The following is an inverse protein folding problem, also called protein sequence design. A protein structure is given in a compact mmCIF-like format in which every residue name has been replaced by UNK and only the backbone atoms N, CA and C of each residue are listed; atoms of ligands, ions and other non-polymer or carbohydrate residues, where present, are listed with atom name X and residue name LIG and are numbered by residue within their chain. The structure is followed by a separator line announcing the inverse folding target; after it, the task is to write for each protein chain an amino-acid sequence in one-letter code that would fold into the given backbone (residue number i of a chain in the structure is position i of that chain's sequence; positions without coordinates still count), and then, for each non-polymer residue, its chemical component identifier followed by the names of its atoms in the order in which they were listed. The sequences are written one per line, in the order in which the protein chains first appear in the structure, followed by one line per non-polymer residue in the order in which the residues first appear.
data_IF_997172200550
#
_entry.id   IF_997172200550
#
_cell.length_a   1.000
_cell.length_b   1.000
_cell.length_c   1.000
_cell.angle_alpha   90.00
_cell.angle_beta   90.00
_cell.angle_gamma   90.00
#
_symmetry.space_group_name_H-M   'P 1'
#
loop_
_entity.id
_entity.type
_entity.pdbx_description
1 polymer ?
#
# COMPACT_ATOMS: atom_id res chain seq x y z
N UNK A 1 -33.53 33.30 -33.85
CA UNK A 1 -33.05 33.64 -32.15
C UNK A 1 -33.34 32.50 -31.05
N UNK A 2 -32.76 31.87 -30.90
CA UNK A 2 -32.99 30.80 -29.72
C UNK A 2 -30.82 30.80 -29.69
N UNK A 3 -31.31 31.31 -27.96
CA UNK A 3 -29.78 30.65 -27.29
C UNK A 3 -29.92 29.48 -26.67
N UNK A 4 -28.47 28.93 -26.97
CA UNK A 4 -28.29 27.90 -26.86
C UNK A 4 -27.59 27.76 -25.63
N UNK A 5 -27.82 27.52 -24.31
CA UNK A 5 -27.38 27.53 -23.27
C UNK A 5 -26.32 26.45 -23.08
N UNK A 6 -25.02 26.48 -23.28
CA UNK A 6 -24.78 24.99 -23.01
C UNK A 6 -24.24 25.04 -21.04
N UNK A 7 -24.74 23.82 -21.13
CA UNK A 7 -24.60 23.04 -20.24
C UNK A 7 -22.77 22.54 -20.19
N UNK A 8 -21.73 23.49 -19.03
CA UNK A 8 -20.91 23.33 -19.07
C UNK A 8 -20.83 22.19 -17.99
N UNK A 9 -20.58 21.03 -17.84
CA UNK A 9 -21.01 19.92 -16.87
C UNK A 9 -19.49 19.97 -16.23
N UNK A 10 -19.63 20.78 -15.58
CA UNK A 10 -17.97 20.65 -14.69
C UNK A 10 -18.27 19.26 -14.15
N UNK A 11 -17.32 18.35 -13.98
CA UNK A 11 -16.78 16.95 -13.52
C UNK A 11 -15.84 17.61 -12.83
N UNK A 12 -16.60 18.08 -11.25
CA UNK A 12 -15.53 18.00 -9.87
C UNK A 12 -15.65 16.74 -9.78
N UNK A 13 -14.14 15.99 -10.10
CA UNK A 13 -13.49 14.61 -9.56
C UNK A 13 -13.18 14.88 -8.35
N UNK A 14 -14.32 14.98 -7.36
CA UNK A 14 -13.79 14.60 -6.11
C UNK A 14 -12.72 13.66 -5.55
N UNK A 15 -11.46 13.89 -6.11
CA UNK A 15 -9.94 13.51 -5.77
C UNK A 15 -10.49 13.09 -4.34
N UNK A 16 -10.45 12.06 -3.66
CA UNK A 16 -10.31 11.26 -2.38
C UNK A 16 -8.76 11.79 -1.70
N UNK A 17 -8.84 12.30 -1.10
CA UNK A 17 -7.47 13.22 -0.72
C UNK A 17 -6.94 12.25 0.07
N UNK A 18 -5.66 11.72 0.12
CA UNK A 18 -4.94 10.76 1.34
C UNK A 18 -4.74 11.76 2.54
N UNK A 19 -5.57 11.20 3.55
CA UNK A 19 -5.47 11.38 4.75
C UNK A 19 -4.02 11.71 5.87
N UNK A 20 -3.86 13.00 5.81
CA UNK A 20 -2.36 13.00 6.35
C UNK A 20 -1.44 12.40 7.00
N UNK A 21 -1.13 11.55 6.97
CA UNK A 21 -0.48 10.33 7.81
C UNK A 21 0.00 11.17 8.93
N UNK A 22 -0.70 10.18 10.60
CA UNK A 22 -0.35 10.50 11.67
C UNK A 22 1.03 9.82 12.16
N UNK A 23 2.03 10.09 12.27
CA UNK A 23 3.57 9.17 12.32
C UNK A 23 3.68 8.52 13.42
N UNK A 24 3.07 8.90 14.56
CA UNK A 24 3.14 8.23 16.16
C UNK A 24 2.11 7.52 16.12
N UNK A 25 0.92 7.63 15.47
CA UNK A 25 0.00 6.78 15.70
C UNK A 25 0.39 5.88 14.96
N UNK A 26 0.84 5.53 13.33
CA UNK A 26 1.48 4.48 12.37
C UNK A 26 2.20 3.99 13.24
N UNK A 27 3.47 4.35 13.74
CA UNK A 27 4.54 3.97 14.57
C UNK A 27 4.26 2.80 15.48
N UNK A 28 3.41 3.55 16.19
CA UNK A 28 3.04 2.76 17.41
C UNK A 28 2.06 1.37 16.87
N UNK A 29 1.13 1.68 15.94
CA UNK A 29 0.43 0.51 15.08
C UNK A 29 1.25 -0.52 14.65
N UNK A 30 2.39 -0.19 13.63
CA UNK A 30 3.76 -1.03 13.14
C UNK A 30 3.71 -2.02 14.99
N UNK A 31 4.26 -1.36 16.03
CA UNK A 31 4.83 -1.92 17.04
C UNK A 31 3.55 -2.79 17.71
N UNK A 32 2.58 -2.80 17.37
CA UNK A 32 1.47 -3.40 18.11
C UNK A 32 1.07 -4.65 17.07
N UNK A 33 1.32 -4.16 15.96
CA UNK A 33 0.03 -5.23 14.83
C UNK A 33 1.14 -5.80 13.98
N UNK A 34 2.27 -5.69 13.32
CA UNK A 34 3.15 -6.07 12.40
C UNK A 34 4.68 -6.11 12.83
N UNK A 35 5.27 -5.23 14.00
CA UNK A 35 6.44 -6.09 14.04
C UNK A 35 6.75 -6.90 14.36
N UNK A 36 5.79 -8.18 15.63
CA UNK A 36 6.02 -9.49 16.13
C UNK A 36 6.25 -10.69 14.62
N UNK A 37 5.92 -9.71 13.61
CA UNK A 37 6.44 -10.73 12.40
C UNK A 37 7.82 -10.04 11.67
N UNK A 38 7.65 -8.95 11.64
CA UNK A 38 8.41 -8.07 10.79
C UNK A 38 9.82 -7.48 11.66
N UNK A 39 9.80 -7.54 12.65
CA UNK A 39 11.00 -7.06 13.53
C UNK A 39 11.03 -5.39 13.63
N UNK A 40 11.68 -4.90 14.80
CA UNK A 40 11.60 -3.65 14.73
C UNK A 40 11.93 -2.80 13.45
N UNK A 41 12.68 -3.05 12.82
CA UNK A 41 13.43 -2.17 11.69
C UNK A 41 13.09 -2.95 10.11
N UNK A 42 11.89 -3.56 10.19
CA UNK A 42 11.50 -4.47 9.33
C UNK A 42 12.38 -5.42 8.45
N UNK A 43 13.33 -6.14 8.61
CA UNK A 43 14.34 -7.09 8.60
C UNK A 43 13.86 -8.56 8.56
N UNK A 44 12.39 -8.70 9.13
CA UNK A 44 11.85 -10.03 9.22
C UNK A 44 12.81 -10.97 10.35
N UNK A 45 11.93 -12.22 10.04
CA UNK A 45 12.52 -13.08 10.45
C UNK A 45 12.25 -14.58 9.68
N UNK A 46 12.71 -15.82 9.82
CA UNK A 46 12.13 -16.75 9.23
C UNK A 46 11.48 -16.72 7.90
N UNK A 47 9.89 -17.10 7.67
CA UNK A 47 9.41 -16.80 6.72
C UNK A 47 9.04 -15.86 6.35
N UNK A 48 8.68 -14.86 7.25
CA UNK A 48 8.34 -13.78 7.38
C UNK A 48 9.32 -12.09 5.97
N UNK A 49 9.14 -12.30 5.40
CA UNK A 49 9.50 -11.07 4.25
C UNK A 49 10.39 -10.27 4.63
N UNK A 50 11.44 -9.64 4.23
CA UNK A 50 12.40 -8.08 4.52
C UNK A 50 11.29 -7.16 3.44
N UNK A 51 11.39 -6.01 4.49
CA UNK A 51 10.59 -5.19 3.91
C UNK A 51 11.44 -4.15 3.37
N UNK A 52 12.78 -3.89 4.86
CA UNK A 52 13.47 -3.21 4.39
C UNK A 52 14.31 -2.65 3.40
N UNK A 53 14.58 -1.72 3.09
CA UNK A 53 14.90 -1.84 1.70
C UNK A 53 14.24 -2.44 0.68
N UNK A 54 12.91 -2.77 0.77
CA UNK A 54 12.44 -3.77 -0.82
C UNK A 54 11.18 -3.53 -0.72
N UNK A 55 10.36 -2.85 0.17
CA UNK A 55 8.81 -2.83 -0.16
C UNK A 55 8.43 -2.24 -0.81
N UNK A 56 9.40 -1.05 -1.56
CA UNK A 56 9.10 -0.34 -2.73
C UNK A 56 8.60 -0.69 -3.93
N UNK A 57 9.43 -2.08 -4.02
CA UNK A 57 9.40 -2.64 -5.38
C UNK A 57 7.97 -2.90 -5.56
N UNK A 58 7.11 -3.11 -4.73
CA UNK A 58 5.89 -3.72 -5.13
C UNK A 58 4.87 -2.37 -5.52
N UNK A 59 5.47 -1.37 -5.31
CA UNK A 59 4.23 -0.18 -5.78
C UNK A 59 4.66 -0.19 -7.38
N UNK A 60 6.04 -0.68 -8.19
CA UNK A 60 6.15 -0.57 -9.17
C UNK A 60 4.78 -0.92 -10.37
N UNK A 61 3.69 -1.69 -9.76
CA UNK A 61 2.89 -2.04 -10.71
C UNK A 61 1.86 -2.56 -9.85
N UNK A 62 0.69 -2.15 -10.22
CA UNK A 62 -0.71 -2.04 -9.34
C UNK A 62 -1.10 -3.18 -8.99
N UNK A 63 -0.87 -4.54 -9.03
CA UNK A 63 -0.88 -5.81 -8.57
C UNK A 63 0.00 -6.36 -7.41
N UNK A 64 1.52 -5.37 -7.47
CA UNK A 64 2.00 -5.41 -6.38
C UNK A 64 1.33 -4.13 -5.08
N UNK A 65 1.28 -3.33 -5.37
CA UNK A 65 0.19 -2.32 -4.44
C UNK A 65 -0.77 -3.17 -3.69
N UNK A 66 -1.96 -3.56 -4.73
CA UNK A 66 -2.70 -4.07 -3.97
C UNK A 66 -2.33 -5.29 -2.97
N UNK A 67 -1.50 -6.27 -3.11
CA UNK A 67 -0.70 -7.22 -2.99
C UNK A 67 -0.57 -6.90 -1.09
N UNK A 68 0.25 -5.55 -1.00
CA UNK A 68 0.51 -5.35 0.61
C UNK A 68 -0.74 -5.24 1.33
N UNK A 69 -2.05 -4.47 1.05
CA UNK A 69 -3.21 -4.42 1.02
C UNK A 69 -3.64 -6.01 1.75
N UNK A 70 -3.98 -6.62 0.45
CA UNK A 70 -4.34 -8.12 0.36
C UNK A 70 -3.62 -9.46 1.09
N UNK A 71 -2.49 -9.02 1.60
CA UNK A 71 -1.55 -10.24 2.49
C UNK A 71 -2.39 -10.16 4.05
N UNK A 72 -2.94 -11.72 4.02
CA UNK A 72 -3.79 -12.06 5.43
C UNK A 72 -3.52 -11.32 6.94
N UNK A 73 -2.22 -10.83 7.18
CA UNK A 73 -2.04 -10.37 8.41
C UNK A 73 -2.68 -8.38 8.28
N UNK A 74 -2.19 -7.90 7.24
CA UNK A 74 -2.74 -7.20 6.83
C UNK A 74 -4.72 -6.58 6.90
N UNK A 75 -4.53 -7.56 5.72
CA UNK A 75 -6.28 -7.47 5.28
C UNK A 75 -7.16 -7.76 6.50
N UNK A 76 -6.80 -8.74 7.30
CA UNK A 76 -7.69 -9.33 8.71
C UNK A 76 -6.88 -8.14 9.69
N UNK A 77 -6.12 -7.40 9.71
CA UNK A 77 -5.71 -6.78 10.82
C UNK A 77 -6.84 -6.27 11.91
N UNK A 78 -6.72 -5.99 13.03
CA UNK A 78 -7.51 -5.24 13.89
C UNK A 78 -7.71 -3.97 13.54
N UNK A 79 -7.16 -3.57 13.02
CA UNK A 79 -6.92 -1.81 12.54
C UNK A 79 -8.37 -1.87 11.72
N UNK A 80 -8.86 -0.40 11.83
CA UNK A 80 -9.87 0.26 10.77
C UNK A 80 -9.09 0.35 9.57
N UNK A 81 -9.67 1.23 8.71
CA UNK A 81 -9.14 1.13 7.52
C UNK A 81 -8.18 2.27 6.90
N UNK A 82 -8.69 3.34 7.93
CA UNK A 82 -7.72 4.49 8.08
C UNK A 82 -6.52 4.83 8.80
N UNK A 83 -6.74 3.85 9.54
CA UNK A 83 -5.30 3.10 10.56
C UNK A 83 -4.43 2.16 10.41
N UNK A 84 -4.78 1.34 8.65
CA UNK A 84 -4.33 0.62 8.07
C UNK A 84 -3.57 0.94 7.08
N UNK A 85 -4.39 2.05 6.27
CA UNK A 85 -3.61 2.64 5.20
C UNK A 85 -2.47 3.59 6.08
N UNK A 86 -2.86 4.24 7.40
CA UNK A 86 -1.91 4.70 7.67
C UNK A 86 -0.11 4.36 8.29
N UNK A 87 -0.46 2.88 8.47
CA UNK A 87 0.38 2.07 9.24
C UNK A 87 1.29 1.32 7.85
N UNK A 88 0.67 1.18 6.97
CA UNK A 88 0.92 0.97 5.48
C UNK A 88 1.93 1.65 4.66
N UNK A 89 1.64 3.31 4.97
CA UNK A 89 2.22 4.20 4.55
C UNK A 89 3.59 4.26 5.34
N UNK A 90 3.28 4.45 6.20
CA UNK A 90 4.22 4.76 7.13
C UNK A 90 5.47 3.52 6.87
N UNK A 91 4.91 1.93 7.00
CA UNK A 91 6.07 1.02 6.72
C UNK A 91 6.49 1.35 5.07
N UNK A 92 6.10 1.46 4.04
CA UNK A 92 6.79 2.18 3.25
C UNK A 92 7.87 3.41 3.20
N UNK A 93 7.18 4.51 3.45
CA UNK A 93 8.47 5.92 4.21
C UNK A 93 9.61 5.20 5.13
N UNK A 94 9.17 4.71 5.84
CA UNK A 94 10.31 3.88 6.70
C UNK A 94 11.61 3.18 6.07
N UNK A 95 11.04 2.35 5.09
CA UNK A 95 11.53 0.95 4.91
C UNK A 95 11.85 0.99 3.46
N UNK A 96 11.13 1.66 2.86
CA UNK A 96 11.62 1.74 1.07
C UNK A 96 13.41 2.03 0.69
N UNK A 97 13.99 2.54 1.29
CA UNK A 97 15.00 3.16 0.99
C UNK A 97 14.91 3.35 -0.06
N UNK A 98 15.73 2.77 -1.33
CA UNK A 98 16.02 3.18 -2.64
C UNK A 98 15.60 2.65 -3.55
N UNK A 99 14.22 1.69 -2.95
CA UNK A 99 13.01 0.95 -3.76
C UNK A 99 12.14 1.69 -3.98
N UNK A 100 11.82 2.42 -3.51
CA UNK A 100 10.38 3.36 -4.19
C UNK A 100 11.31 5.10 -4.25
N UNK A 101 10.54 6.07 -4.59
CA UNK A 101 10.32 7.97 -4.25
C UNK A 101 10.06 8.18 -3.18
N UNK A 102 9.70 8.58 -2.33
CA UNK A 102 9.61 9.65 -1.25
C UNK A 102 8.28 9.95 -1.62
N UNK A 103 7.83 10.37 -3.13
CA UNK A 103 6.90 11.00 -3.52
C UNK A 103 5.76 9.69 -3.92
N UNK A 104 5.50 8.74 -3.79
CA UNK A 104 5.09 7.60 -3.86
C UNK A 104 3.21 8.10 -3.40
N UNK A 105 2.68 6.97 -4.26
CA UNK A 105 0.99 7.48 -4.10
C UNK A 105 0.47 6.53 -2.68
N UNK A 106 0.19 7.47 -1.79
CA UNK A 106 -0.27 6.61 -0.82
C UNK A 106 -1.30 6.17 -0.24
N UNK A 107 -1.47 5.00 0.10
CA UNK A 107 -2.84 4.74 0.74
C UNK A 107 -4.27 5.25 1.48
N UNK A 108 -5.19 5.48 0.61
CA UNK A 108 -6.61 6.05 1.14
C UNK A 108 -7.27 4.52 2.05
N UNK A 109 -7.82 5.17 3.37
CA UNK A 109 -8.70 4.62 3.98
C UNK A 109 -9.83 3.63 2.95
N UNK A 110 -10.19 4.27 1.49
CA UNK A 110 -10.85 3.69 0.80
C UNK A 110 -10.72 2.85 -0.26
N UNK A 111 -9.41 3.11 -0.09
CA UNK A 111 -8.63 1.94 -1.13
C UNK A 111 -8.21 0.87 -0.31
N UNK A 112 -7.91 1.13 1.07
CA UNK A 112 -7.94 -0.09 1.97
C UNK A 112 -9.06 -1.07 2.24
N UNK A 113 -10.52 -0.30 2.63
CA UNK A 113 -11.82 -0.91 2.32
C UNK A 113 -12.03 -1.63 1.27
N UNK A 114 -11.82 -1.48 0.23
CA UNK A 114 -12.16 -2.33 -1.30
C UNK A 114 -11.04 -3.46 -1.37
N UNK A 115 -10.27 -3.25 -0.96
CA UNK A 115 -8.89 -4.66 -1.25
C UNK A 115 -8.52 -5.17 -0.01
N UNK A 116 -8.95 -4.92 1.23
CA UNK A 116 -8.64 -5.73 2.65
C UNK A 116 -9.92 -6.99 2.48
N UNK A 117 -10.98 -6.80 1.87
CA UNK A 117 -12.38 -7.65 1.87
C UNK A 117 -11.71 -9.13 0.95
N UNK A 118 -10.39 -8.57 0.32
CA UNK A 118 -10.18 -9.62 -0.59
C UNK A 118 -8.41 -10.54 -0.04
N UNK A 119 -8.47 -11.08 0.97
CA UNK A 119 -7.26 -11.52 1.23
C UNK A 119 -7.17 -13.03 0.57
N UNK A 120 -5.80 -12.79 0.31
CA UNK A 120 -4.51 -13.96 -0.84
C UNK A 120 -4.77 -14.95 0.25
N UNK A 121 -4.99 -16.51 -0.32
CA UNK A 121 -5.03 -17.45 0.16
C UNK A 121 -3.36 -17.98 -0.01
N UNK A 122 -2.93 -18.38 -1.58
CA UNK A 122 -1.70 -18.71 -1.73
C UNK A 122 -0.64 -17.50 -1.75
N UNK A 123 -0.52 -17.06 -0.61
CA UNK A 123 0.37 -16.20 -0.83
C UNK A 123 1.84 -16.12 -1.14
N UNK A 124 2.62 -16.89 -0.97
CA UNK A 124 4.03 -17.36 -1.73
C UNK A 124 4.02 -17.31 -2.75
N UNK A 125 2.94 -17.88 -3.69
CA UNK A 125 3.04 -18.22 -4.64
C UNK A 125 3.01 -17.05 -5.47
N UNK A 126 1.84 -16.17 -5.06
CA UNK A 126 1.86 -15.15 -6.03
C UNK A 126 2.33 -14.16 -5.29
N UNK A 127 3.23 -14.39 -4.24
CA UNK A 127 4.70 -13.26 -4.11
C UNK A 127 5.83 -13.33 -5.21
N UNK A 128 6.00 -14.69 -5.58
CA UNK A 128 6.85 -15.22 -6.37
C UNK A 128 6.28 -14.38 -8.06
N UNK A 129 4.84 -14.73 -8.09
CA UNK A 129 4.61 -14.23 -9.54
C UNK A 129 4.70 -12.81 -10.07
N UNK A 130 4.56 -12.01 -8.60
CA UNK A 130 4.63 -10.64 -8.58
C UNK A 130 6.35 -9.88 -8.37
N UNK A 131 7.20 -10.92 -7.96
CA UNK A 131 8.49 -10.68 -7.94
C UNK A 131 8.97 -10.35 -9.31
N UNK A 132 8.60 -11.71 -10.48
CA UNK A 132 9.10 -12.11 -11.46
C UNK A 132 8.21 -10.98 -12.47
N UNK A 133 7.22 -10.57 -12.42
CA UNK A 133 6.44 -9.16 -13.31
C UNK A 133 7.14 -8.18 -12.77
N UNK A 134 7.24 -7.81 -11.44
CA UNK A 134 8.19 -6.53 -11.06
C UNK A 134 9.51 -6.22 -11.54
N UNK A 135 10.05 -7.58 -11.74
CA UNK A 135 11.75 -7.39 -12.75
C UNK A 135 11.46 -7.16 -14.17
N UNK A 136 10.75 -8.00 -14.68
CA UNK A 136 10.36 -7.39 -15.83
C UNK A 136 9.92 -5.89 -16.31
N UNK A 137 9.02 -5.75 -15.42
CA UNK A 137 8.59 -4.62 -15.45
C UNK A 137 9.82 -3.42 -15.98
N UNK A 138 10.76 -3.52 -14.85
CA UNK A 138 12.55 -2.76 -14.74
C UNK A 138 12.78 -2.43 -15.43
N UNK A 139 13.44 -4.25 -16.36
CA UNK A 139 13.84 -4.43 -17.65
C UNK A 139 13.83 -3.57 -19.12
N UNK A 140 12.04 -3.04 -18.90
CA UNK A 140 11.77 -2.40 -20.24
C UNK A 140 11.85 -0.89 -19.99
N UNK A 141 12.33 -0.14 -18.81
CA UNK A 141 12.70 1.17 -18.65
C UNK A 141 14.13 1.00 -18.99
#
# INVERSE_FOLDING_TARGET
MKIMLGALWLCLSTGVLAEKMKWERAQFNYKMFCQGCHSPDGTGANSVPRMKDNIGYFLEIPAGREYLVRVPGSATSALNDRDLAEVLNWIISEFSGDSADENYERYTAGEIARLRVHPLNELEHYRTELLVQIATAKSKE
#
